data_IF_473751577755
#
_entry.id   IF_473751577755
#
_cell.length_a   1.000
_cell.length_b   1.000
_cell.length_c   1.000
_cell.angle_alpha   90.00
_cell.angle_beta   90.00
_cell.angle_gamma   90.00
#
_symmetry.space_group_name_H-M   'P 1'
#
loop_
_entity.id
_entity.type
_entity.pdbx_description
1 polymer ?
#
# COMPACT_ATOMS: atom_id res chain seq x y z
N UNK A 1 -11.26 -13.82 10.13
CA UNK A 1 -11.36 -13.66 8.77
C UNK A 1 -11.60 -15.00 7.91
N UNK A 2 -12.42 -15.21 6.74
CA UNK A 2 -13.09 -16.00 6.45
C UNK A 2 -13.45 -15.31 4.96
N UNK A 3 -13.50 -16.05 4.09
CA UNK A 3 -13.75 -15.87 2.70
C UNK A 3 -13.40 -16.76 1.55
N UNK A 4 -13.84 -16.57 0.15
CA UNK A 4 -14.16 -17.82 -0.55
C UNK A 4 -12.43 -17.75 -1.57
N UNK A 5 -11.84 -16.93 -1.56
CA UNK A 5 -10.12 -16.94 -2.28
C UNK A 5 -8.89 -16.86 -1.17
N UNK A 6 -9.38 -17.85 0.43
CA UNK A 6 -8.42 -17.87 0.74
C UNK A 6 -7.20 -19.33 0.22
N UNK A 7 -6.61 -19.69 0.90
CA UNK A 7 -5.45 -19.20 2.57
C UNK A 7 -5.34 -17.72 2.36
N UNK A 8 -5.73 -16.57 3.45
CA UNK A 8 -5.17 -15.07 3.60
C UNK A 8 -3.88 -14.80 4.58
N UNK A 9 -3.48 -16.23 4.72
CA UNK A 9 -2.13 -15.98 5.23
C UNK A 9 -0.96 -16.31 4.40
N UNK A 10 -0.38 -14.91 4.14
CA UNK A 10 1.42 -14.53 3.69
C UNK A 10 1.50 -15.82 3.15
N UNK A 11 2.48 -16.44 4.58
CA UNK A 11 3.27 -17.60 4.60
C UNK A 11 2.85 -19.35 3.90
N UNK A 12 1.18 -19.13 3.47
CA UNK A 12 0.74 -20.06 3.16
C UNK A 12 0.78 -19.93 1.51
N UNK A 13 0.96 -19.20 1.15
CA UNK A 13 0.76 -18.95 0.00
C UNK A 13 2.22 -18.92 -0.94
N UNK A 14 3.24 -19.64 -0.58
CA UNK A 14 4.92 -19.11 -0.75
C UNK A 14 5.27 -19.93 -2.26
N UNK A 15 4.31 -21.26 -2.85
CA UNK A 15 4.41 -21.50 -4.01
C UNK A 15 3.69 -20.81 -4.83
N UNK A 16 2.54 -19.96 -4.44
CA UNK A 16 1.74 -18.81 -5.29
C UNK A 16 2.92 -17.95 -6.14
N UNK A 17 3.16 -16.79 -5.21
CA UNK A 17 4.42 -16.41 -5.31
C UNK A 17 4.99 -16.63 -6.15
N UNK A 18 5.91 -17.78 -5.97
CA UNK A 18 7.19 -18.17 -7.11
C UNK A 18 6.19 -18.37 -8.29
N UNK A 19 5.18 -19.16 -8.36
CA UNK A 19 4.94 -19.06 -9.74
C UNK A 19 4.62 -18.00 -10.45
N UNK A 20 4.38 -17.52 -9.99
CA UNK A 20 3.82 -15.76 -10.41
C UNK A 20 5.01 -15.24 -10.76
N UNK A 21 6.58 -14.84 -10.09
CA UNK A 21 7.60 -14.39 -10.58
C UNK A 21 7.85 -14.72 -11.69
N UNK A 22 8.08 -16.56 -11.48
CA UNK A 22 8.13 -16.96 -12.49
C UNK A 22 7.66 -16.54 -13.99
N UNK A 23 6.57 -16.27 -13.58
CA UNK A 23 5.58 -16.16 -14.68
C UNK A 23 6.29 -14.58 -15.28
N UNK A 24 6.38 -14.08 -14.82
CA UNK A 24 6.64 -12.38 -15.08
C UNK A 24 8.09 -12.22 -15.60
N UNK A 25 9.20 -13.15 -14.78
CA UNK A 25 10.67 -13.37 -15.63
C UNK A 25 10.10 -13.81 -17.15
N UNK A 26 9.49 -14.95 -17.60
CA UNK A 26 9.09 -15.02 -18.98
C UNK A 26 8.24 -14.15 -19.97
N UNK A 27 7.60 -13.27 -18.93
CA UNK A 27 6.91 -11.98 -19.66
C UNK A 27 8.00 -11.11 -19.76
N UNK A 28 8.82 -11.22 -19.45
CA UNK A 28 10.24 -10.26 -19.57
C UNK A 28 9.82 -8.39 -18.35
N UNK A 29 8.64 -9.15 -17.52
CA UNK A 29 8.66 -7.92 -16.59
C UNK A 29 9.07 -8.16 -15.05
N UNK A 30 10.64 -9.60 -14.96
CA UNK A 30 11.13 -9.55 -13.86
C UNK A 30 12.83 -10.35 -14.32
N UNK A 31 13.52 -10.39 -13.60
CA UNK A 31 14.73 -11.43 -14.30
C UNK A 31 15.23 -12.04 -12.55
N UNK A 32 16.49 -12.63 -12.96
CA UNK A 32 17.05 -13.69 -12.24
C UNK A 32 18.06 -12.57 -11.78
N UNK A 33 18.84 -12.12 -10.37
CA UNK A 33 19.55 -12.04 -10.29
C UNK A 33 20.18 -12.62 -9.19
N UNK A 34 21.87 -13.14 -9.37
CA UNK A 34 22.13 -13.71 -8.79
C UNK A 34 24.11 -13.20 -8.25
N UNK A 35 23.26 -11.70 -7.97
CA UNK A 35 24.71 -10.37 -8.13
C UNK A 35 24.52 -10.71 -6.21
N UNK A 36 25.56 -10.78 -5.58
CA UNK A 36 25.69 -10.40 -4.11
C UNK A 36 26.49 -9.21 -3.63
N UNK A 37 25.44 -7.99 -3.31
CA UNK A 37 26.24 -6.97 -2.87
C UNK A 37 27.14 -6.60 -2.26
N UNK A 38 28.60 -5.91 -2.38
CA UNK A 38 29.38 -5.99 -1.82
C UNK A 38 29.28 -5.29 -0.38
N UNK A 39 30.13 -5.16 0.39
CA UNK A 39 29.96 -4.43 1.93
C UNK A 39 29.69 -3.03 1.85
N UNK A 40 30.55 -2.34 0.61
CA UNK A 40 30.84 -1.12 0.54
C UNK A 40 29.27 -0.62 -0.16
N UNK A 41 28.42 -2.02 -0.82
CA UNK A 41 27.20 -0.94 -1.76
C UNK A 41 26.01 -1.08 -0.81
N UNK A 42 25.90 -2.08 0.70
CA UNK A 42 25.52 -2.12 1.14
C UNK A 42 25.13 -1.17 2.40
N UNK A 43 26.06 -0.66 2.49
CA UNK A 43 26.21 0.96 2.96
C UNK A 43 25.50 2.32 2.12
N UNK A 44 25.81 2.35 0.80
CA UNK A 44 25.08 3.34 -0.20
C UNK A 44 23.61 3.31 0.36
N UNK A 45 22.46 2.20 0.51
CA UNK A 45 21.61 1.85 -0.09
C UNK A 45 20.77 2.01 -1.28
N UNK A 46 21.64 2.41 -2.19
CA UNK A 46 20.87 2.69 -3.97
C UNK A 46 22.02 1.22 -4.61
N UNK A 47 20.55 0.25 -5.39
CA UNK A 47 21.35 -0.66 -6.15
C UNK A 47 20.80 0.53 -7.54
N UNK A 48 22.17 0.55 -7.78
CA UNK A 48 22.21 0.69 -9.61
C UNK A 48 22.00 -0.55 -10.45
N UNK A 49 20.81 -0.62 -11.01
CA UNK A 49 19.89 -1.18 -11.80
C UNK A 49 21.22 -1.57 -13.13
N UNK A 50 21.62 -0.19 -13.59
CA UNK A 50 22.05 -0.64 -15.08
C UNK A 50 23.68 -1.27 -14.52
N UNK A 51 24.20 -1.41 -13.09
CA UNK A 51 25.44 -2.17 -13.21
C UNK A 51 25.18 -3.46 -12.87
N UNK A 52 23.88 -4.06 -12.34
CA UNK A 52 23.44 -5.18 -12.60
C UNK A 52 23.94 -6.18 -13.63
N UNK A 53 24.57 -7.09 -13.65
CA UNK A 53 25.10 -7.91 -14.63
C UNK A 53 24.06 -9.13 -15.34
N UNK A 54 22.96 -9.16 -14.29
CA UNK A 54 21.81 -10.58 -14.46
C UNK A 54 20.98 -9.57 -15.27
N UNK A 55 20.72 -8.30 -15.19
CA UNK A 55 19.09 -7.49 -16.17
C UNK A 55 19.36 -8.06 -17.62
N UNK A 56 20.36 -8.13 -18.10
CA UNK A 56 20.28 -8.88 -19.47
C UNK A 56 20.90 -10.36 -19.46
N UNK A 57 20.83 -10.88 -18.58
CA UNK A 57 21.29 -12.76 -18.80
C UNK A 57 19.79 -13.27 -19.60
N UNK A 58 20.54 -14.11 -20.51
CA UNK A 58 19.55 -15.03 -21.22
C UNK A 58 18.33 -15.73 -20.18
N UNK A 59 17.17 -15.69 -20.10
CA UNK A 59 16.49 -16.84 -19.54
C UNK A 59 16.73 -18.26 -19.12
N UNK A 60 17.34 -18.89 -20.14
CA UNK A 60 17.58 -20.07 -20.45
C UNK A 60 19.00 -20.50 -19.34
N UNK A 61 19.60 -19.49 -19.44
CA UNK A 61 20.75 -19.34 -18.78
C UNK A 61 20.68 -18.94 -17.78
N UNK A 62 19.71 -18.04 -17.07
CA UNK A 62 19.29 -17.99 -15.10
C UNK A 62 18.40 -19.01 -14.83
N UNK A 63 17.75 -19.72 -16.16
CA UNK A 63 16.73 -20.63 -14.85
C UNK A 63 17.63 -21.91 -14.98
N UNK A 64 18.55 -21.57 -15.59
CA UNK A 64 19.92 -23.26 -15.69
C UNK A 64 20.87 -22.95 -14.08
N UNK A 65 21.19 -21.54 -14.08
CA UNK A 65 21.97 -21.38 -12.99
C UNK A 65 21.13 -21.17 -11.76
N UNK A 66 20.14 -21.13 -11.41
CA UNK A 66 18.52 -21.34 -10.62
C UNK A 66 18.32 -22.90 -10.27
N UNK A 67 18.55 -23.70 -11.09
CA UNK A 67 18.16 -25.49 -11.54
C UNK A 67 19.54 -25.92 -10.77
N UNK A 68 20.99 -25.57 -11.04
CA UNK A 68 22.07 -25.96 -10.45
C UNK A 68 22.02 -25.73 -9.19
N UNK A 69 21.10 -24.91 -8.70
CA UNK A 69 21.27 -24.95 -7.18
C UNK A 69 21.46 -23.17 -6.53
N UNK A 70 22.31 -22.22 -7.78
CA UNK A 70 22.96 -20.80 -7.03
C UNK A 70 21.85 -20.10 -6.67
N UNK A 71 22.80 -19.41 -5.54
CA UNK A 71 21.27 -18.86 -4.86
C UNK A 71 21.33 -17.11 -5.36
N UNK A 72 19.98 -17.11 -5.66
CA UNK A 72 19.52 -15.92 -6.09
C UNK A 72 18.25 -15.04 -5.91
N UNK A 73 18.13 -13.97 -6.10
CA UNK A 73 16.55 -13.17 -6.11
C UNK A 73 16.03 -12.95 -7.26
N UNK A 74 14.74 -12.38 -7.52
CA UNK A 74 13.88 -12.33 -8.55
C UNK A 74 13.84 -10.89 -8.42
N UNK A 75 14.33 -10.12 -9.66
CA UNK A 75 14.25 -8.35 -9.28
C UNK A 75 12.82 -8.35 -10.35
N UNK A 76 11.87 -6.89 -10.28
CA UNK A 76 11.29 -6.49 -11.60
C UNK A 76 12.08 -5.69 -12.30
N UNK A 77 11.76 -5.69 -13.33
CA UNK A 77 12.46 -4.87 -13.96
C UNK A 77 12.05 -3.81 -14.87
N UNK A 78 12.24 -2.91 -14.60
CA UNK A 78 11.46 -1.29 -14.82
C UNK A 78 12.02 -0.91 -16.38
N UNK A 79 11.24 -0.33 -16.94
CA UNK A 79 11.64 0.12 -18.30
C UNK A 79 12.88 1.07 -17.91
N UNK A 80 14.14 1.40 -18.61
CA UNK A 80 15.23 2.11 -18.61
C UNK A 80 14.89 3.64 -18.73
N UNK A 81 13.80 3.94 -19.67
CA UNK A 81 13.40 5.08 -20.45
C UNK A 81 11.76 5.66 -20.03
N UNK A 82 11.81 6.57 -20.40
CA UNK A 82 10.07 6.73 -20.30
C UNK A 82 9.49 7.19 -18.95
N UNK A 83 8.63 7.49 -19.09
CA UNK A 83 7.55 8.00 -18.14
C UNK A 83 6.48 6.51 -17.16
N UNK A 84 6.10 6.14 -16.09
CA UNK A 84 4.79 5.96 -15.58
C UNK A 84 3.73 6.76 -15.21
N UNK A 85 2.10 6.62 -15.46
CA UNK A 85 1.77 7.39 -15.17
C UNK A 85 0.74 6.66 -14.53
N UNK A 86 0.48 6.75 -13.45
CA UNK A 86 -0.66 6.02 -12.86
C UNK A 86 -1.79 7.54 -11.97
N UNK A 87 -2.95 6.98 -12.18
CA UNK A 87 -4.29 7.38 -11.88
C UNK A 87 -4.90 7.28 -9.92
N UNK A 88 -4.33 8.22 -9.11
CA UNK A 88 -5.21 8.02 -8.08
C UNK A 88 -6.27 8.68 -7.39
N UNK A 89 -7.53 8.13 -7.30
CA UNK A 89 -8.87 8.87 -6.81
C UNK A 89 -8.47 10.09 -5.87
N UNK A 90 -7.22 10.66 -5.01
CA UNK A 90 -7.64 11.53 -4.70
C UNK A 90 -6.46 12.78 -5.23
N UNK A 91 -5.20 11.97 -5.56
CA UNK A 91 -4.05 12.97 -5.51
C UNK A 91 -4.30 13.26 -7.38
N UNK A 92 -5.16 12.46 -7.94
CA UNK A 92 -5.29 12.67 -9.45
C UNK A 92 -4.06 12.02 -10.77
N UNK A 93 -3.96 12.58 -11.41
CA UNK A 93 -2.51 11.63 -12.34
C UNK A 93 -1.18 12.06 -11.35
N UNK A 94 -0.37 11.11 -11.58
CA UNK A 94 0.70 11.12 -10.98
C UNK A 94 1.89 10.12 -12.34
N UNK A 95 2.98 11.10 -12.48
CA UNK A 95 3.18 10.86 -13.70
C UNK A 95 5.41 10.65 -12.96
N UNK A 96 5.60 10.09 -12.81
CA UNK A 96 7.38 9.54 -12.34
C UNK A 96 8.13 9.06 -13.74
N UNK A 97 9.44 9.45 -13.66
CA UNK A 97 10.75 9.13 -14.66
C UNK A 97 10.74 7.74 -14.28
N UNK A 98 10.77 6.67 -15.31
CA UNK A 98 10.90 5.51 -15.09
C UNK A 98 12.63 5.13 -14.38
N UNK A 99 13.73 6.48 -15.21
CA UNK A 99 14.55 6.34 -14.46
C UNK A 99 14.75 6.41 -13.25
N UNK A 100 13.99 7.39 -12.63
CA UNK A 100 14.07 7.48 -10.90
C UNK A 100 14.02 6.49 -10.08
N UNK A 101 13.18 4.42 -10.78
CA UNK A 101 12.94 3.84 -9.80
C UNK A 101 13.52 2.60 -9.92
N UNK A 102 13.78 2.45 -8.84
CA UNK A 102 14.84 0.92 -8.57
C UNK A 102 14.20 -0.46 -9.16
N UNK A 103 14.68 -0.55 -9.72
CA UNK A 103 14.19 -2.84 -9.88
C UNK A 103 14.11 -3.18 -8.61
N UNK A 104 13.13 -3.41 -8.06
CA UNK A 104 12.68 -3.88 -6.39
C UNK A 104 12.80 -4.87 -6.57
N UNK A 105 13.24 -6.14 -5.22
CA UNK A 105 13.44 -7.09 -5.22
C UNK A 105 12.02 -7.88 -4.96
N UNK A 106 11.77 -8.77 -6.10
CA UNK A 106 10.38 -9.35 -5.55
C UNK A 106 10.20 -10.48 -4.98
N UNK A 107 11.04 -11.41 -5.18
CA UNK A 107 11.13 -12.85 -4.45
C UNK A 107 12.45 -12.59 -3.71
N UNK A 108 13.02 -13.10 -2.28
CA UNK A 108 13.88 -13.11 -1.42
C UNK A 108 14.65 -14.46 -1.76
N UNK A 109 16.23 -14.87 -1.56
CA UNK A 109 16.72 -15.94 -1.74
C UNK A 109 15.92 -17.03 -0.81
N UNK A 110 15.12 -17.10 0.38
CA UNK A 110 14.63 -18.02 0.93
C UNK A 110 13.14 -18.05 0.56
N UNK A 111 12.78 -17.63 -0.62
CA UNK A 111 11.72 -18.04 -1.68
C UNK A 111 10.05 -17.43 -1.21
N UNK A 112 10.53 -16.27 -0.22
CA UNK A 112 9.25 -15.89 0.08
C UNK A 112 9.66 -14.32 -0.55
N UNK A 113 8.15 -14.04 -0.98
CA UNK A 113 7.83 -12.38 -2.09
C UNK A 113 8.22 -11.19 -0.89
N UNK A 114 8.84 -10.53 -1.74
CA UNK A 114 8.30 -9.10 -0.76
C UNK A 114 6.96 -8.67 -0.63
N UNK A 115 6.98 -7.84 0.86
CA UNK A 115 5.45 -6.89 0.56
C UNK A 115 5.01 -6.06 -0.51
N UNK A 116 5.88 -5.74 -1.42
CA UNK A 116 5.58 -5.06 -2.71
C UNK A 116 4.88 -5.95 -4.01
N UNK A 117 5.33 -6.85 -3.76
CA UNK A 117 5.66 -8.20 -4.70
C UNK A 117 3.97 -8.83 -4.44
N UNK A 118 4.32 -9.36 -2.92
CA UNK A 118 2.74 -10.06 -2.21
C UNK A 118 1.27 -9.56 -2.65
N UNK A 119 1.60 -7.94 -2.44
CA UNK A 119 -0.06 -6.90 -2.25
C UNK A 119 -0.59 -7.37 -4.31
N UNK A 120 0.37 -7.06 -4.74
CA UNK A 120 0.21 -7.17 -6.02
C UNK A 120 -0.50 -8.17 -6.97
N UNK A 121 0.34 -9.50 -6.42
CA UNK A 121 -0.57 -11.05 -6.53
C UNK A 121 -1.45 -10.91 -5.80
N UNK A 122 -2.07 -11.17 -4.32
CA UNK A 122 -3.02 -11.28 -3.80
C UNK A 122 -4.24 -10.13 -4.01
N UNK A 123 -4.44 -9.08 -4.05
CA UNK A 123 -5.53 -8.10 -4.75
C UNK A 123 -5.77 -8.25 -5.93
N UNK A 124 -4.92 -8.75 -7.18
CA UNK A 124 -5.71 -9.56 -8.31
C UNK A 124 -5.86 -10.45 -7.97
N UNK A 125 -5.67 -11.62 -7.41
CA UNK A 125 -6.37 -13.09 -7.03
C UNK A 125 -7.32 -12.97 -6.27
N UNK A 126 -7.23 -12.17 -5.46
CA UNK A 126 -8.66 -12.14 -4.24
C UNK A 126 -9.70 -10.52 -4.61
N UNK A 127 -9.80 -10.36 -5.94
CA UNK A 127 -10.37 -9.76 -6.87
C UNK A 127 -10.55 -7.92 -5.81
N UNK A 128 -9.51 -7.69 -5.39
CA UNK A 128 -9.38 -6.59 -4.71
C UNK A 128 -9.99 -5.28 -5.90
N UNK A 129 -10.90 -4.82 -6.08
CA UNK A 129 -10.90 -3.43 -7.05
C UNK A 129 -10.70 -2.27 -6.42
N UNK A 130 -10.15 -1.41 -4.93
CA UNK A 130 -9.97 -0.92 -4.44
C UNK A 130 -8.57 -1.02 -3.40
N UNK A 131 -7.94 -0.18 -3.57
CA UNK A 131 -6.26 0.06 -2.38
C UNK A 131 -6.80 0.71 -1.98
N UNK A 132 -6.82 1.00 -0.85
CA UNK A 132 -6.88 2.27 -0.08
C UNK A 132 -5.92 2.09 1.31
N UNK A 133 -4.82 2.97 1.37
CA UNK A 133 -3.69 3.06 1.91
C UNK A 133 -3.24 4.61 2.70
N UNK A 134 -2.33 4.61 3.13
CA UNK A 134 -1.27 5.67 3.72
C UNK A 134 -0.66 6.16 2.49
N UNK A 135 -0.45 7.82 2.23
CA UNK A 135 -0.12 8.53 1.03
C UNK A 135 1.55 7.61 1.05
N UNK A 136 2.20 7.34 1.94
CA UNK A 136 3.67 7.35 2.11
C UNK A 136 4.07 5.78 1.14
N UNK A 137 2.68 5.81 0.37
CA UNK A 137 3.35 4.01 -0.59
C UNK A 137 3.14 4.89 -1.41
N UNK A 138 2.67 6.34 -2.31
CA UNK A 138 2.86 7.07 -3.28
C UNK A 138 3.85 6.42 -3.92
N UNK A 139 5.01 6.96 -3.26
CA UNK A 139 6.43 6.20 -4.11
C UNK A 139 6.22 4.85 -4.55
N UNK A 140 5.58 4.20 -3.77
CA UNK A 140 6.16 2.89 -4.50
C UNK A 140 4.67 2.38 -5.61
N UNK A 141 3.44 3.54 -5.55
CA UNK A 141 2.76 3.02 -6.32
C UNK A 141 3.24 2.82 -7.98
N UNK A 142 3.71 3.66 -8.88
CA UNK A 142 4.34 3.28 -9.73
C UNK A 142 5.02 2.02 -10.21
N UNK A 143 5.44 1.45 -9.10
CA UNK A 143 6.51 -0.12 -9.34
C UNK A 143 4.92 -1.31 -9.61
N UNK A 144 4.10 -1.29 -8.33
CA UNK A 144 2.91 -1.93 -8.80
C UNK A 144 2.14 -1.79 -10.07
N UNK A 145 1.84 -0.29 -10.26
CA UNK A 145 1.44 -0.24 -11.84
C UNK A 145 1.90 -0.76 -13.08
N UNK A 146 3.40 -0.74 -12.88
CA UNK A 146 3.95 -1.84 -13.88
C UNK A 146 3.90 -3.13 -13.88
N UNK A 147 3.52 -3.52 -12.50
CA UNK A 147 3.58 -5.19 -12.00
C UNK A 147 2.49 -5.53 -12.54
N UNK A 148 1.42 -4.85 -12.59
CA UNK A 148 -0.35 -5.01 -13.02
C UNK A 148 -0.24 -5.24 -14.63
N UNK A 149 0.55 -3.75 -15.21
CA UNK A 149 0.98 -4.23 -16.84
C UNK A 149 1.34 -5.10 -17.32
N UNK A 150 2.85 -5.51 -16.90
CA UNK A 150 3.68 -6.38 -17.13
C UNK A 150 2.53 -7.99 -16.90
N UNK A 151 1.79 -8.37 -16.52
CA UNK A 151 0.74 -9.15 -16.04
C UNK A 151 -0.06 -9.54 -17.57
N UNK A 152 -0.46 -8.32 -17.53
CA UNK A 152 -1.38 -7.62 -18.87
C UNK A 152 -3.02 -7.89 -17.98
N UNK A 153 -3.01 -7.44 -16.34
CA UNK A 153 -4.11 -7.44 -15.32
C UNK A 153 -4.44 -5.85 -15.61
N UNK A 154 -6.00 -5.55 -14.84
CA UNK A 154 -6.39 -4.64 -14.94
C UNK A 154 -5.99 -4.04 -13.55
N UNK A 155 -5.24 -3.52 -13.42
CA UNK A 155 -4.97 -2.08 -12.61
C UNK A 155 -6.62 -1.68 -11.17
N UNK A 156 -6.16 -1.96 -10.03
CA UNK A 156 -7.39 -1.50 -9.25
C UNK A 156 -7.43 0.08 -8.55
N UNK A 157 -8.11 0.46 -8.85
CA UNK A 157 -8.72 2.20 -8.03
C UNK A 157 -7.86 2.27 -6.73
N UNK A 158 -6.40 3.26 -7.03
CA UNK A 158 -5.40 3.63 -6.08
C UNK A 158 -6.61 4.76 -5.27
N UNK A 159 -6.46 4.85 -4.09
CA UNK A 159 -7.15 5.68 -3.16
C UNK A 159 -6.03 5.60 -1.97
N UNK A 160 -4.97 6.87 -2.17
CA UNK A 160 -4.17 7.34 -0.96
C UNK A 160 -4.55 8.44 -0.06
N UNK A 161 -4.50 7.77 1.12
CA UNK A 161 -5.03 9.20 2.22
C UNK A 161 -4.36 9.34 2.67
N UNK A 162 -4.29 10.83 3.11
CA UNK A 162 -3.35 11.62 4.26
C UNK A 162 -3.19 11.35 5.37
N UNK A 163 -2.08 11.60 5.89
CA UNK A 163 -1.83 11.03 7.69
C UNK A 163 -2.84 11.80 8.50
N UNK A 164 -3.06 11.15 9.19
CA UNK A 164 -3.52 11.94 10.77
C UNK A 164 -2.76 12.24 11.72
N UNK A 165 -2.78 13.79 12.11
CA UNK A 165 -1.31 14.31 12.56
C UNK A 165 -1.59 14.83 13.78
N UNK A 166 -1.00 14.60 14.41
CA UNK A 166 -1.36 14.70 15.81
C UNK A 166 -0.65 16.61 16.14
N UNK A 167 -0.02 17.58 14.98
CA UNK A 167 -0.02 18.91 15.42
C UNK A 167 0.90 19.08 13.48
N UNK A 168 0.60 20.60 13.37
CA UNK A 168 1.07 20.49 12.29
C UNK A 168 2.52 20.07 11.65
N UNK A 169 3.17 19.42 12.00
CA UNK A 169 4.78 18.98 11.87
C UNK A 169 4.86 17.84 11.82
N UNK A 170 4.06 16.80 13.30
CA UNK A 170 4.25 15.35 13.71
C UNK A 170 2.75 14.39 13.60
N UNK A 171 3.46 13.78 12.84
CA UNK A 171 2.38 12.22 12.39
C UNK A 171 2.04 11.91 13.94
N UNK A 172 0.68 11.57 14.05
CA UNK A 172 0.04 10.23 15.31
C UNK A 172 1.36 9.42 14.97
N UNK A 173 1.37 8.91 16.02
CA UNK A 173 2.33 7.66 16.23
C UNK A 173 2.49 7.04 17.96
N UNK A 174 1.42 5.50 17.93
CA UNK A 174 1.78 4.75 19.38
C UNK A 174 2.86 4.93 20.27
N UNK A 175 4.06 5.19 19.31
CA UNK A 175 5.55 5.15 19.75
C UNK A 175 5.67 6.46 20.76
N UNK A 176 4.98 8.06 20.25
CA UNK A 176 4.96 8.77 20.85
C UNK A 176 3.94 9.14 22.17
N UNK A 177 3.18 8.11 21.85
CA UNK A 177 2.02 7.81 23.34
C UNK A 177 0.70 8.28 23.04
N UNK A 178 0.54 8.80 21.77
CA UNK A 178 -0.56 8.84 20.94
C UNK A 178 -1.59 7.85 21.08
N UNK A 179 -2.98 7.80 21.55
CA UNK A 179 -4.05 6.72 21.82
C UNK A 179 -4.59 6.04 21.13
N UNK A 180 -4.54 4.57 21.19
CA UNK A 180 -5.11 3.92 20.21
C UNK A 180 -6.67 3.95 20.62
N UNK A 181 -7.51 3.42 19.45
CA UNK A 181 -8.79 3.20 19.91
C UNK A 181 -9.07 2.34 21.29
N UNK A 182 -8.30 1.08 21.89
CA UNK A 182 -8.78 0.36 22.79
C UNK A 182 -7.79 1.84 24.33
N UNK A 183 -7.19 2.54 23.88
CA UNK A 183 -6.88 3.77 24.88
C UNK A 183 -7.64 4.37 25.09
N UNK A 184 -8.66 5.23 23.97
CA UNK A 184 -9.68 6.02 23.81
C UNK A 184 -11.22 5.97 24.56
N UNK A 185 -11.30 4.33 24.62
CA UNK A 185 -12.43 3.36 25.00
C UNK A 185 -12.01 2.97 26.95
N UNK A 186 -10.91 3.28 26.97
CA UNK A 186 -10.52 3.08 28.26
C UNK A 186 -10.09 4.20 29.06
N UNK A 187 -10.50 4.97 28.75
CA UNK A 187 -10.89 6.76 28.59
C UNK A 187 -12.41 6.88 28.93
N UNK A 188 -13.21 6.20 28.59
CA UNK A 188 -14.33 6.42 29.15
C UNK A 188 -15.25 6.65 27.63
N UNK A 189 -14.58 7.09 26.27
CA UNK A 189 -14.55 7.41 24.49
C UNK A 189 -15.35 6.38 24.58
N UNK A 190 -17.30 6.25 23.96
CA UNK A 190 -17.98 5.93 23.40
C UNK A 190 -17.88 5.45 21.91
N UNK A 191 -17.85 3.86 21.35
CA UNK A 191 -17.19 3.43 20.27
C UNK A 191 -17.71 4.23 18.97
N UNK A 192 -19.36 4.65 19.17
CA UNK A 192 -19.79 5.46 18.22
C UNK A 192 -19.21 6.92 18.05
N UNK A 193 -18.86 7.30 18.75
CA UNK A 193 -18.60 8.51 19.37
C UNK A 193 -16.97 9.02 18.27
N UNK A 194 -16.35 7.92 18.88
CA UNK A 194 -15.08 7.36 18.18
C UNK A 194 -15.06 7.37 16.43
N UNK A 195 -15.81 6.29 16.37
CA UNK A 195 -16.55 5.64 14.85
C UNK A 195 -16.54 7.28 14.13
N UNK A 196 -17.48 8.56 14.98
CA UNK A 196 -18.15 9.43 13.57
C UNK A 196 -16.83 9.96 13.90
N UNK A 197 -16.81 10.35 14.87
CA UNK A 197 -14.86 11.52 14.49
C UNK A 197 -13.81 10.85 13.43
N UNK A 198 -13.53 9.79 13.73
CA UNK A 198 -12.49 9.17 13.27
C UNK A 198 -12.78 9.40 11.62
N UNK A 199 -14.24 8.99 11.13
CA UNK A 199 -14.73 9.46 9.60
C UNK A 199 -14.46 10.23 9.19
N UNK A 200 -14.80 11.76 9.85
CA UNK A 200 -14.11 13.03 9.64
C UNK A 200 -13.07 13.60 9.66
N UNK A 201 -12.18 12.59 9.78
CA UNK A 201 -10.66 12.73 10.08
C UNK A 201 -9.94 12.87 8.60
N UNK A 202 -10.10 13.41 7.66
CA UNK A 202 -9.69 13.40 6.57
C UNK A 202 -10.81 13.26 5.66
N UNK A 203 -12.21 13.21 5.63
CA UNK A 203 -13.27 12.73 4.93
C UNK A 203 -14.68 14.17 5.53
N UNK A 204 -14.98 14.22 4.10
CA UNK A 204 -16.07 14.87 4.33
C UNK A 204 -17.63 14.89 3.91
N UNK A 205 -18.71 14.68 4.55
CA UNK A 205 -19.95 14.54 3.28
C UNK A 205 -20.13 15.54 2.61
N UNK A 206 -21.09 15.25 1.28
CA UNK A 206 -21.66 16.13 0.61
C UNK A 206 -22.73 16.60 0.13
N UNK A 207 -23.44 17.38 -0.79
CA UNK A 207 -24.70 17.98 -0.79
C UNK A 207 -25.20 18.37 -0.10
N UNK A 208 -26.54 17.72 0.55
CA UNK A 208 -27.24 17.88 1.38
C UNK A 208 -26.75 17.69 2.75
N UNK A 209 -26.03 16.54 3.22
CA UNK A 209 -25.10 16.61 4.25
C UNK A 209 -24.09 17.05 4.45
N UNK A 210 -23.56 17.88 4.01
CA UNK A 210 -22.42 18.63 4.10
C UNK A 210 -21.83 19.29 5.42
N UNK A 211 -23.02 19.82 5.79
CA UNK A 211 -22.85 20.48 7.64
C UNK A 211 -22.78 19.57 8.21
N UNK A 212 -23.70 18.34 8.29
CA UNK A 212 -23.82 17.34 8.97
C UNK A 212 -22.59 16.64 9.75
N UNK A 213 -22.53 16.40 11.14
CA UNK A 213 -21.36 16.55 11.92
C UNK A 213 -21.74 14.77 12.57
N UNK A 214 -22.99 14.43 12.88
CA UNK A 214 -23.24 13.47 13.72
C UNK A 214 -23.91 13.07 12.82
N UNK A 215 -23.28 11.51 13.10
CA UNK A 215 -23.74 10.22 12.29
C UNK A 215 -23.60 8.99 13.25
N UNK A 216 -24.82 8.21 12.69
CA UNK A 216 -24.66 6.88 13.51
C UNK A 216 -23.77 5.98 11.95
N UNK A 217 -23.43 4.85 12.91
CA UNK A 217 -22.31 3.82 11.52
C UNK A 217 -23.49 3.97 10.15
N UNK A 218 -24.72 3.64 10.41
CA UNK A 218 -25.77 3.50 8.89
C UNK A 218 -25.60 4.51 7.91
N UNK A 219 -25.42 5.51 8.73
CA UNK A 219 -26.05 7.22 8.21
C UNK A 219 -24.32 7.20 7.67
N UNK A 220 -23.32 7.23 8.60
CA UNK A 220 -22.22 7.28 7.80
C UNK A 220 -21.80 6.01 6.43
N UNK A 221 -22.16 5.04 6.96
CA UNK A 221 -22.09 4.37 5.43
C UNK A 221 -22.84 4.50 4.26
N UNK A 222 -24.10 5.13 4.38
CA UNK A 222 -24.88 5.81 3.47
C UNK A 222 -24.50 7.35 2.54
N UNK A 223 -23.97 8.18 3.53
CA UNK A 223 -22.99 9.39 2.92
C UNK A 223 -21.41 9.41 2.56
N UNK A 224 -21.11 7.83 2.70
CA UNK A 224 -19.54 7.90 2.04
C UNK A 224 -19.61 8.14 0.51
N UNK A 225 -18.68 8.69 0.30
CA UNK A 225 -18.19 9.17 -0.59
C UNK A 225 -16.94 8.90 -0.48
N UNK A 226 -15.92 8.34 -2.21
CA UNK A 226 -14.46 8.35 -1.82
C UNK A 226 -13.85 10.07 -2.29
N UNK A 227 -14.94 10.81 -3.21
CA UNK A 227 -14.61 11.76 -3.57
C UNK A 227 -14.79 13.02 -2.38
N UNK A 228 -15.17 12.44 -1.27
CA UNK A 228 -15.27 13.39 -0.02
C UNK A 228 -13.61 13.22 0.79
N UNK A 229 -12.73 12.17 0.24
CA UNK A 229 -11.32 12.34 1.22
C UNK A 229 -10.75 13.16 0.54
N UNK A 230 -10.18 14.04 1.46
CA UNK A 230 -9.40 15.16 1.69
C UNK A 230 -7.75 14.56 1.12
N UNK A 231 -7.31 15.43 0.32
CA UNK A 231 -5.33 15.61 -0.06
C UNK A 231 -5.50 16.15 1.23
N UNK A 232 -5.14 16.84 2.14
CA UNK A 232 -4.56 17.59 3.01
C UNK A 232 -4.50 16.55 4.21
N UNK A 233 -3.72 16.81 5.11
CA UNK A 233 -3.48 15.84 6.48
C UNK A 233 -4.42 16.60 7.41
N UNK A 234 -5.19 15.78 8.15
CA UNK A 234 -6.38 16.47 9.31
C UNK A 234 -5.20 15.86 9.99
N UNK A 235 -5.55 17.06 11.55
CA UNK A 235 -5.48 17.25 12.34
C UNK A 235 -5.97 16.55 14.16
N UNK A 236 -6.01 16.04 14.44
CA UNK A 236 -6.45 15.08 15.36
C UNK A 236 -6.77 16.16 16.51
N UNK A 237 -7.65 16.10 17.05
CA UNK A 237 -8.05 17.70 17.63
C UNK A 237 -9.08 16.48 19.04
N UNK A 238 -8.13 16.56 20.29
CA UNK A 238 -8.83 16.36 21.31
C UNK A 238 -10.45 16.91 21.58
N UNK A 239 -10.78 17.90 21.65
CA UNK A 239 -11.61 18.64 22.37
C UNK A 239 -12.85 18.40 21.00
N UNK A 240 -12.64 18.64 20.19
CA UNK A 240 -13.81 18.10 18.97
C UNK A 240 -14.12 17.05 19.45
N UNK A 241 -13.12 15.74 19.54
CA UNK A 241 -13.87 14.77 20.13
C UNK A 241 -14.52 14.59 21.55
N UNK A 242 -13.82 15.22 22.36
CA UNK A 242 -14.51 15.78 23.76
C UNK A 242 -16.43 15.96 23.64
N UNK A 243 -16.36 16.92 22.20
CA UNK A 243 -18.01 17.22 21.88
C UNK A 243 -18.42 16.35 21.25
N UNK A 244 -17.59 15.60 20.63
CA UNK A 244 -18.81 14.39 20.09
C UNK A 244 -18.97 13.38 21.23
N UNK A 245 -18.31 12.97 21.67
CA UNK A 245 -18.85 12.10 22.67
C UNK A 245 -19.31 12.33 23.78
N UNK A 246 -19.48 14.11 24.28
CA UNK A 246 -20.66 14.39 24.59
C UNK A 246 -21.76 14.23 24.49
N UNK A 247 -21.88 14.46 23.02
CA UNK A 247 -23.11 14.60 22.50
C UNK A 247 -24.24 13.08 22.13
N UNK A 248 -23.24 12.11 22.13
CA UNK A 248 -23.26 10.23 22.00
C UNK A 248 -24.09 10.48 23.75
N UNK A 249 -23.05 10.72 24.24
CA UNK A 249 -23.62 10.31 25.82
C UNK A 249 -25.01 11.09 26.16
N UNK A 250 -25.70 12.48 25.85
CA UNK A 250 -26.75 13.07 26.23
C UNK A 250 -27.62 12.52 25.72
N UNK A 251 -27.44 11.90 24.39
CA UNK A 251 -28.41 11.34 23.52
C UNK A 251 -28.82 9.59 24.17
N UNK A 252 -28.12 9.32 25.23
CA UNK A 252 -28.48 7.70 25.18
C UNK A 252 -29.47 7.93 26.83
N UNK A 253 -30.81 7.41 26.83
CA UNK A 253 -31.63 7.62 27.57
C UNK A 253 -31.77 6.33 28.15
#
# INVERSE_FOLDING_TARGET
VGGPVGPYIQSQRRDLFGKYAKLLCKKGGAYYCFYEKTESEEDSGDFDRAADPCRDLPLEEAERRAAAGEPYVIRQRIPAEGVTTFHDAIFGDITVENSTLDDQVLMKRDGLPTYNFANVIDDHLMGITHVVRGSEYLSSAPKYDLLYHAFGWEVPTYVHCSPVMRDAQNKMSKRHGDPSYEDLKAQGYLTEAILNYVALLGWSPKGDLAEQEIFDLEGLTRAFDITGISKSPAIFDRAKLDHFNAVYLRSME
#
